data_IF_349556347872
#
_entry.id   IF_349556347872
#
_cell.length_a   1.000
_cell.length_b   1.000
_cell.length_c   1.000
_cell.angle_alpha   90.00
_cell.angle_beta   90.00
_cell.angle_gamma   90.00
#
_symmetry.space_group_name_H-M   'P 1'
#
loop_
_entity.id
_entity.type
_entity.pdbx_description
1 polymer ?
#
# COMPACT_ATOMS: atom_id res chain seq x y z
N UNK A 1 -70.03 -40.55 -5.09
CA UNK A 1 -69.69 -39.67 -5.36
C UNK A 1 -68.30 -39.07 -4.42
N UNK A 2 -67.12 -39.28 -5.40
CA UNK A 2 -65.99 -39.65 -4.35
C UNK A 2 -65.46 -38.21 -4.47
N UNK A 3 -65.74 -37.28 -4.07
CA UNK A 3 -64.39 -36.04 -3.43
C UNK A 3 -63.09 -35.85 -3.30
N UNK A 4 -62.08 -35.75 -4.18
CA UNK A 4 -60.66 -35.49 -4.03
C UNK A 4 -60.59 -34.22 -3.62
N UNK A 5 -60.30 -34.50 -2.37
CA UNK A 5 -59.13 -33.35 -1.46
C UNK A 5 -57.89 -33.39 -1.17
N UNK A 6 -57.51 -32.26 -2.46
CA UNK A 6 -56.06 -32.01 -2.39
C UNK A 6 -55.30 -31.41 -1.23
N UNK A 7 -54.50 -31.30 -0.90
CA UNK A 7 -53.54 -30.70 0.40
C UNK A 7 -53.19 -29.15 -0.06
N UNK A 8 -53.28 -28.45 0.98
CA UNK A 8 -53.07 -26.85 0.66
C UNK A 8 -52.03 -26.32 0.39
N UNK A 9 -51.89 -25.84 -0.73
CA UNK A 9 -50.63 -24.88 -1.38
C UNK A 9 -49.66 -24.35 -0.11
N UNK A 10 -48.65 -24.73 0.17
CA UNK A 10 -47.25 -24.29 0.57
C UNK A 10 -47.22 -22.72 0.17
N UNK A 11 -48.00 -21.84 0.94
CA UNK A 11 -47.33 -20.56 0.88
C UNK A 11 -45.72 -20.47 0.75
N UNK A 12 -45.46 -20.05 0.15
CA UNK A 12 -43.29 -20.15 -0.36
C UNK A 12 -43.14 -18.35 0.10
N UNK A 13 -42.30 -18.27 1.65
CA UNK A 13 -42.07 -17.21 2.07
C UNK A 13 -40.78 -17.08 1.43
N UNK A 14 -40.94 -16.22 0.50
CA UNK A 14 -39.82 -15.97 -0.31
C UNK A 14 -40.51 -14.53 0.31
N UNK A 15 -39.19 -13.69 0.75
CA UNK A 15 -38.49 -12.87 0.61
C UNK A 15 -38.06 -11.53 1.99
N UNK A 16 -36.74 -12.25 2.40
CA UNK A 16 -36.29 -11.57 3.18
C UNK A 16 -35.04 -11.26 2.32
N UNK A 17 -35.40 -9.67 1.40
CA UNK A 17 -34.58 -9.09 0.99
C UNK A 17 -33.11 -8.88 1.69
N UNK A 18 -32.06 -9.75 1.31
CA UNK A 18 -30.63 -9.46 1.61
C UNK A 18 -30.41 -7.78 1.88
N UNK A 19 -29.85 -7.45 3.04
CA UNK A 19 -29.41 -6.12 3.22
C UNK A 19 -28.38 -5.98 2.30
N UNK A 20 -28.04 -4.91 1.87
CA UNK A 20 -27.33 -4.54 0.71
C UNK A 20 -25.98 -4.54 0.85
N UNK A 21 -25.19 -5.06 0.74
CA UNK A 21 -23.64 -5.35 0.58
C UNK A 21 -22.75 -3.91 0.27
N UNK A 22 -22.82 -3.19 1.40
CA UNK A 22 -21.77 -1.94 1.20
C UNK A 22 -20.72 -2.23 2.24
N UNK A 23 -19.79 -1.14 1.61
CA UNK A 23 -18.41 -0.83 2.03
C UNK A 23 -18.62 -0.12 3.14
N UNK A 24 -18.55 -0.91 4.68
CA UNK A 24 -18.48 0.31 5.44
C UNK A 24 -17.75 1.65 5.58
N UNK A 25 -16.46 1.41 5.15
CA UNK A 25 -15.69 2.68 5.75
C UNK A 25 -16.41 3.86 4.76
N UNK A 26 -16.81 3.52 3.37
CA UNK A 26 -17.71 4.11 2.41
C UNK A 26 -19.15 4.84 2.55
N UNK A 27 -19.95 3.93 3.74
CA UNK A 27 -21.05 4.01 3.55
C UNK A 27 -21.55 4.46 5.43
N UNK A 28 -22.61 5.91 4.59
CA UNK A 28 -23.33 6.12 6.22
C UNK A 28 -24.25 5.33 6.96
N UNK A 29 -24.19 4.53 8.46
CA UNK A 29 -24.65 4.28 9.16
C UNK A 29 -26.08 4.40 8.55
N UNK A 30 -26.88 3.50 8.18
CA UNK A 30 -28.62 3.84 7.93
C UNK A 30 -28.93 2.81 7.65
N UNK A 31 -30.59 2.90 7.99
CA UNK A 31 -31.32 1.27 7.58
C UNK A 31 -31.84 1.08 6.42
N UNK A 32 -30.79 1.31 4.80
CA UNK A 32 -31.53 2.17 3.82
C UNK A 32 -31.21 0.88 3.10
N UNK A 33 -32.60 0.50 2.36
CA UNK A 33 -32.38 -0.51 0.93
C UNK A 33 -31.28 -0.48 0.22
N UNK A 34 -30.43 0.41 0.41
CA UNK A 34 -29.42 1.01 -0.83
C UNK A 34 -28.21 1.49 0.10
N UNK A 35 -26.64 1.59 -0.50
CA UNK A 35 -25.72 1.80 -0.03
C UNK A 35 -25.93 3.64 -0.05
N UNK A 36 -25.24 4.39 0.63
CA UNK A 36 -25.52 5.58 0.79
C UNK A 36 -24.47 5.94 1.29
N UNK A 37 -23.40 6.77 0.08
CA UNK A 37 -21.91 7.00 0.13
C UNK A 37 -21.94 8.18 1.28
N UNK A 38 -20.70 8.12 1.58
CA UNK A 38 -19.98 9.17 2.72
C UNK A 38 -19.61 10.20 1.40
N UNK A 39 -19.76 11.39 1.64
CA UNK A 39 -18.39 12.10 1.05
C UNK A 39 -17.27 11.55 0.38
N UNK A 40 -16.70 11.58 -0.59
CA UNK A 40 -15.39 11.03 -1.05
C UNK A 40 -15.86 9.59 -1.33
N UNK A 41 -16.88 9.45 -1.30
CA UNK A 41 -16.58 7.76 -2.05
C UNK A 41 -17.94 7.43 -2.89
N UNK A 42 -17.87 6.65 -3.74
CA UNK A 42 -18.52 6.45 -5.11
C UNK A 42 -18.57 4.72 -5.65
N UNK A 43 -19.92 4.84 -6.35
CA UNK A 43 -20.29 3.29 -6.79
C UNK A 43 -21.21 2.95 -5.78
N UNK A 44 -21.60 1.34 -6.42
CA UNK A 44 -23.41 1.27 -6.19
C UNK A 44 -22.76 0.35 -4.45
N UNK A 45 -21.92 0.03 -3.97
CA UNK A 45 -21.35 -0.56 -2.93
C UNK A 45 -20.47 0.65 -1.82
N UNK A 46 -20.25 1.53 -2.61
CA UNK A 46 -19.76 2.94 -2.06
C UNK A 46 -18.09 2.41 -1.71
N UNK A 47 -17.86 1.65 -2.22
CA UNK A 47 -16.49 1.04 -2.15
C UNK A 47 -15.04 1.72 -3.03
N UNK A 48 -15.46 2.58 -3.92
CA UNK A 48 -14.48 3.65 -4.25
C UNK A 48 -14.40 4.83 -4.11
N UNK A 49 -13.40 5.77 -3.67
CA UNK A 49 -12.64 6.90 -2.86
C UNK A 49 -12.27 7.49 -4.01
N UNK A 50 -12.92 9.06 -4.06
CA UNK A 50 -12.78 10.63 -4.79
C UNK A 50 -11.41 10.17 -5.88
N UNK A 51 -10.18 9.78 -5.07
CA UNK A 51 -9.22 9.81 -5.42
C UNK A 51 -8.67 8.71 -6.42
N UNK A 52 -9.47 7.74 -6.53
CA UNK A 52 -9.54 6.75 -7.58
C UNK A 52 -10.10 6.94 -8.74
N UNK A 53 -11.64 7.20 -8.38
CA UNK A 53 -12.58 8.23 -9.23
C UNK A 53 -11.96 8.63 -10.33
N UNK A 54 -11.72 9.78 -9.87
CA UNK A 54 -10.90 11.47 -10.66
C UNK A 54 -9.70 10.47 -11.47
N UNK A 55 -9.86 9.49 -11.86
CA UNK A 55 -8.60 8.87 -12.76
C UNK A 55 -9.65 8.55 -14.41
N UNK A 56 -9.72 9.17 -15.46
CA UNK A 56 -9.77 8.24 -16.07
C UNK A 56 -9.66 6.82 -16.35
N UNK A 57 -8.50 6.71 -16.83
CA UNK A 57 -8.27 5.12 -16.91
C UNK A 57 -8.97 4.29 -16.14
N UNK A 58 -9.11 4.40 -14.77
CA UNK A 58 -10.20 3.87 -13.69
C UNK A 58 -11.51 3.85 -14.64
N UNK A 59 -12.17 4.93 -14.78
CA UNK A 59 -13.29 5.18 -15.20
C UNK A 59 -13.89 4.42 -16.56
N UNK A 60 -12.73 3.98 -16.99
CA UNK A 60 -13.15 3.15 -18.73
C UNK A 60 -12.43 1.74 -17.91
N UNK A 61 -12.18 1.46 -16.94
CA UNK A 61 -12.29 -0.05 -16.43
C UNK A 61 -13.37 -0.05 -16.05
N UNK A 62 -14.15 0.99 -15.03
CA UNK A 62 -15.40 0.90 -14.13
C UNK A 62 -16.45 0.74 -15.37
N UNK A 63 -16.64 1.16 -16.15
CA UNK A 63 -17.56 1.21 -17.01
C UNK A 63 -17.59 -0.29 -17.88
N UNK A 64 -16.51 -0.83 -18.00
CA UNK A 64 -16.15 -1.98 -18.63
C UNK A 64 -16.39 -3.60 -17.79
N UNK A 65 -16.98 -2.85 -16.48
CA UNK A 65 -17.24 -3.57 -15.40
C UNK A 65 -15.78 -4.57 -15.23
N UNK A 66 -14.93 -4.34 -15.19
CA UNK A 66 -13.79 -4.58 -15.01
C UNK A 66 -13.48 -4.89 -13.27
N UNK A 67 -14.09 -3.80 -13.05
CA UNK A 67 -13.25 -3.69 -11.15
C UNK A 67 -14.30 -4.14 -10.17
N UNK A 68 -13.73 -5.19 -9.76
CA UNK A 68 -15.04 -5.54 -8.93
C UNK A 68 -14.75 -5.88 -7.76
N UNK A 69 -15.39 -5.49 -6.70
CA UNK A 69 -15.74 -5.83 -5.05
C UNK A 69 -14.69 -6.85 -4.82
N UNK A 70 -13.92 -7.51 -4.23
CA UNK A 70 -13.68 -8.63 -3.68
C UNK A 70 -14.18 -8.93 -2.04
N UNK A 71 -14.34 -10.26 -2.00
CA UNK A 71 -15.37 -11.07 -0.94
C UNK A 71 -14.55 -10.97 0.01
N UNK A 72 -12.81 -11.37 -0.68
CA UNK A 72 -11.80 -11.87 0.61
C UNK A 72 -10.87 -10.50 0.27
N UNK A 73 -10.64 -9.83 0.96
CA UNK A 73 -9.74 -8.43 0.89
C UNK A 73 -7.90 -9.40 0.88
N UNK A 74 -7.71 -8.43 0.16
CA UNK A 74 -6.08 -8.93 0.28
C UNK A 74 -5.12 -8.33 0.97
N UNK A 75 -3.90 -9.53 1.68
CA UNK A 75 -3.11 -8.44 2.61
C UNK A 75 -2.24 -7.22 1.41
N UNK A 76 -2.04 -6.17 2.58
CA UNK A 76 -1.17 -5.32 2.14
C UNK A 76 0.43 -4.87 2.93
N UNK A 77 1.43 -5.39 2.50
CA UNK A 77 2.42 -5.55 2.39
C UNK A 77 3.53 -4.10 2.51
N UNK A 78 3.74 -3.93 3.13
CA UNK A 78 4.43 -2.26 2.98
C UNK A 78 5.86 -2.46 3.51
N UNK A 79 7.19 -2.36 3.09
CA UNK A 79 8.11 -2.02 3.06
C UNK A 79 8.89 -0.48 2.51
N UNK A 80 9.77 -0.62 3.39
CA UNK A 80 10.42 0.25 3.41
C UNK A 80 12.17 0.52 4.33
N UNK A 81 13.02 1.55 4.32
CA UNK A 81 14.15 1.28 5.09
C UNK A 81 13.89 2.24 5.85
N UNK A 82 14.29 1.87 6.92
CA UNK A 82 14.07 3.15 8.01
C UNK A 82 15.83 3.57 9.01
N UNK A 83 15.83 4.91 9.26
CA UNK A 83 17.27 5.32 9.74
C UNK A 83 16.54 5.87 10.74
N UNK A 84 16.50 6.68 11.32
CA UNK A 84 15.59 7.64 12.50
C UNK A 84 14.74 8.36 12.43
N UNK A 85 13.64 7.86 11.50
CA UNK A 85 12.58 9.21 11.08
C UNK A 85 11.32 8.35 12.56
N UNK A 86 11.28 8.49 13.23
CA UNK A 86 10.42 8.08 14.27
C UNK A 86 9.32 8.88 13.90
N UNK A 87 9.26 10.34 13.91
CA UNK A 87 7.64 10.58 13.50
C UNK A 87 7.36 9.88 12.61
N UNK A 88 7.54 10.10 11.17
CA UNK A 88 7.03 9.63 9.90
C UNK A 88 6.84 8.26 9.95
N UNK A 89 7.59 7.63 10.87
CA UNK A 89 7.32 5.90 11.39
C UNK A 89 5.59 5.68 11.65
N UNK A 90 5.24 6.67 13.08
CA UNK A 90 4.24 6.81 14.06
C UNK A 90 2.92 7.40 12.96
N UNK A 91 3.43 8.53 11.81
CA UNK A 91 2.26 9.15 11.23
C UNK A 91 2.06 7.77 9.69
N UNK A 92 2.79 7.32 9.68
CA UNK A 92 2.71 6.11 8.64
C UNK A 92 1.52 5.31 9.30
N UNK A 93 2.32 4.23 10.45
CA UNK A 93 1.51 3.49 10.94
C UNK A 93 -0.12 4.07 11.73
N UNK A 94 -0.01 4.83 12.10
CA UNK A 94 -1.41 5.51 12.72
C UNK A 94 -2.08 5.66 11.04
N UNK A 95 -1.51 5.92 10.02
CA UNK A 95 -2.50 6.94 9.66
C UNK A 95 -2.91 5.93 8.24
N UNK A 96 -2.06 4.80 8.16
CA UNK A 96 -2.46 3.21 7.39
C UNK A 96 -2.80 2.11 8.04
N UNK A 97 -2.95 2.27 9.47
CA UNK A 97 -2.89 1.04 10.19
C UNK A 97 -4.48 0.13 10.41
N UNK A 98 -5.66 0.48 9.66
CA UNK A 98 -6.21 -0.69 8.85
C UNK A 98 -6.04 -1.23 7.50
N UNK A 99 -5.64 -0.30 6.81
CA UNK A 99 -5.35 -0.77 5.48
C UNK A 99 -4.58 -1.59 5.16
N UNK A 100 -2.85 -1.25 6.00
CA UNK A 100 -1.66 -2.18 6.02
C UNK A 100 -1.95 -3.05 7.05
N UNK A 101 -1.69 -4.57 6.41
CA UNK A 101 -1.58 -5.65 7.43
C UNK A 101 -0.16 -5.65 8.14
N UNK A 102 1.22 -6.10 7.16
CA UNK A 102 2.51 -5.99 7.78
C UNK A 102 3.02 -4.65 7.20
N UNK A 103 3.87 -4.05 8.23
CA UNK A 103 5.29 -3.28 7.93
C UNK A 103 6.46 -3.69 7.71
N UNK A 104 7.27 -4.31 7.10
CA UNK A 104 8.47 -4.78 6.73
C UNK A 104 9.59 -3.84 6.85
N UNK A 105 10.33 -3.48 7.98
CA UNK A 105 10.69 -2.51 8.11
C UNK A 105 12.56 -2.53 8.26
N UNK A 106 13.19 -2.52 7.59
CA UNK A 106 14.54 -2.56 7.65
C UNK A 106 15.00 -1.71 8.05
N UNK A 107 16.43 -1.85 9.31
CA UNK A 107 17.17 -1.00 9.58
C UNK A 107 18.62 -1.35 9.69
N UNK A 108 19.25 -0.85 9.08
CA UNK A 108 20.64 -1.01 9.35
C UNK A 108 21.36 0.06 10.26
N UNK A 109 22.77 -1.47 10.66
CA UNK A 109 23.29 -0.78 12.07
C UNK A 109 24.74 0.27 11.38
N UNK A 110 24.40 0.67 9.63
CA UNK A 110 25.39 1.38 9.45
C UNK A 110 25.25 2.57 8.79
N UNK A 111 25.48 3.72 8.26
CA UNK A 111 25.07 4.57 7.59
C UNK A 111 24.90 4.22 6.17
N UNK A 112 24.53 4.80 5.06
CA UNK A 112 25.43 5.01 3.51
C UNK A 112 26.64 5.04 3.05
N UNK A 113 27.27 5.51 4.21
CA UNK A 113 28.84 6.16 4.09
C UNK A 113 29.54 4.72 5.08
N UNK A 114 28.59 3.85 5.41
CA UNK A 114 29.56 2.77 5.90
C UNK A 114 29.55 2.98 7.85
N UNK A 115 29.70 4.12 7.83
CA UNK A 115 29.69 4.76 9.33
C UNK A 115 28.79 3.56 10.36
N UNK A 116 29.21 3.20 11.71
CA UNK A 116 28.48 2.76 12.55
C UNK A 116 27.37 3.63 13.08
N UNK A 117 25.87 3.32 13.54
CA UNK A 117 24.86 3.85 13.61
C UNK A 117 24.20 2.93 14.68
N UNK A 118 23.40 3.10 16.07
CA UNK A 118 22.15 2.43 16.94
C UNK A 118 21.48 2.10 15.65
N UNK A 119 20.64 1.32 16.35
CA UNK A 119 19.53 0.70 15.91
C UNK A 119 18.54 1.47 16.89
N UNK A 120 17.55 2.52 16.30
CA UNK A 120 16.82 3.05 16.52
C UNK A 120 15.64 2.42 16.34
N UNK A 121 15.25 1.31 15.42
CA UNK A 121 13.85 1.25 15.53
C UNK A 121 13.82 -0.01 16.47
N UNK A 122 14.86 -0.85 17.12
CA UNK A 122 15.15 -1.86 17.72
C UNK A 122 14.56 -1.22 19.16
N UNK A 123 15.61 -0.08 19.60
CA UNK A 123 15.64 0.32 21.08
C UNK A 123 14.12 0.90 21.36
N UNK A 124 13.41 1.52 20.31
CA UNK A 124 12.30 2.37 20.12
C UNK A 124 11.45 1.39 20.60
N UNK A 125 11.17 0.25 19.67
CA UNK A 125 10.21 -0.96 19.78
C UNK A 125 10.19 -1.58 20.78
N UNK A 126 11.90 -2.19 21.28
CA UNK A 126 11.34 -2.51 23.11
C UNK A 126 11.54 -1.40 24.07
N UNK A 127 11.20 -0.29 23.79
CA UNK A 127 10.91 0.70 24.86
C UNK A 127 9.15 1.11 25.10
N UNK A 128 8.67 0.33 24.09
CA UNK A 128 7.03 0.06 24.21
C UNK A 128 6.54 1.07 22.76
N UNK A 129 7.26 1.77 21.74
CA UNK A 129 6.73 2.42 20.93
C UNK A 129 6.01 1.60 19.71
N UNK A 130 4.71 1.83 19.49
CA UNK A 130 3.74 1.65 18.79
C UNK A 130 3.28 -0.04 19.16
N UNK A 131 3.73 -0.07 19.95
CA UNK A 131 2.99 -1.42 21.01
C UNK A 131 1.75 -1.49 20.55
N UNK A 132 0.81 -0.93 20.28
CA UNK A 132 -0.89 -1.28 19.90
C UNK A 132 -0.88 -1.64 18.29
N UNK A 133 0.18 -1.42 17.58
CA UNK A 133 0.70 -2.40 16.33
C UNK A 133 1.56 -3.09 15.83
N UNK A 134 2.30 -3.23 16.96
CA UNK A 134 3.31 -4.36 17.01
C UNK A 134 3.02 -5.51 16.48
N UNK A 135 2.19 -5.91 16.16
CA UNK A 135 1.65 -7.58 15.29
C UNK A 135 1.91 -7.33 14.17
N UNK A 136 1.70 -5.73 13.75
CA UNK A 136 1.26 -5.78 11.99
C UNK A 136 3.50 -5.24 12.14
N UNK A 137 3.82 -4.76 12.72
CA UNK A 137 5.21 -4.19 12.46
C UNK A 137 6.78 -5.94 12.24
N UNK A 138 7.00 -6.16 11.37
CA UNK A 138 8.36 -6.74 11.04
C UNK A 138 9.37 -6.41 10.92
N UNK A 139 10.35 -5.97 12.01
CA UNK A 139 11.64 -5.36 12.13
C UNK A 139 12.52 -6.50 11.54
N UNK A 140 13.58 -5.78 10.53
CA UNK A 140 14.32 -6.34 10.20
C UNK A 140 15.88 -5.70 10.25
N UNK A 141 17.32 -6.57 11.00
CA UNK A 141 17.68 -5.64 11.16
C UNK A 141 19.08 -6.14 9.94
N UNK A 142 19.76 -5.05 9.53
CA UNK A 142 20.82 -5.64 8.01
C UNK A 142 21.94 -5.26 9.23
N UNK A 143 22.96 -6.33 9.00
CA UNK A 143 24.45 -5.82 9.82
C UNK A 143 25.47 -5.67 8.50
N UNK A 144 25.24 -5.98 7.43
CA UNK A 144 26.38 -5.57 6.59
C UNK A 144 26.36 -4.46 5.85
N UNK A 145 26.92 -3.57 5.21
CA UNK A 145 27.32 -2.97 4.23
C UNK A 145 28.14 -3.21 3.26
N UNK A 146 27.14 -3.30 2.03
CA UNK A 146 27.51 -3.71 0.97
C UNK A 146 27.88 -2.42 -0.07
N UNK A 147 29.15 -1.66 0.08
CA UNK A 147 29.87 -1.21 -0.57
C UNK A 147 30.48 -1.92 -2.04
N UNK A 148 29.50 -2.66 -2.54
CA UNK A 148 29.87 -3.69 -3.84
C UNK A 148 30.67 -2.55 -4.58
N UNK A 149 31.67 -2.62 -5.81
CA UNK A 149 32.14 -2.27 -6.78
C UNK A 149 32.20 -0.83 -6.83
N UNK A 150 32.24 -0.33 -5.67
CA UNK A 150 32.03 1.39 -6.02
C UNK A 150 30.96 1.94 -6.27
N UNK A 151 29.65 1.55 -6.24
CA UNK A 151 28.50 1.79 -6.45
C UNK A 151 27.92 2.24 -5.48
N UNK A 152 27.64 3.89 -4.96
CA UNK A 152 26.91 4.84 -4.45
C UNK A 152 25.71 3.85 -3.97
N UNK A 153 24.84 3.01 -4.86
CA UNK A 153 23.52 2.75 -4.83
C UNK A 153 23.51 1.20 -3.63
N UNK A 154 24.50 1.01 -3.83
CA UNK A 154 24.84 -0.51 -3.43
C UNK A 154 24.24 -0.97 -2.02
N UNK A 155 24.58 -0.35 -0.42
CA UNK A 155 24.14 -0.56 0.21
C UNK A 155 22.40 -0.23 0.31
N UNK A 156 22.10 0.66 -0.57
CA UNK A 156 20.32 0.74 -0.22
C UNK A 156 19.98 -0.11 -0.99
N UNK A 157 20.44 -0.55 -2.23
CA UNK A 157 19.68 -1.84 -2.96
C UNK A 157 19.80 -2.68 -2.09
N UNK A 158 20.40 -3.03 -1.56
CA UNK A 158 20.62 -4.25 -1.09
C UNK A 158 19.80 -4.16 0.81
N UNK A 159 19.75 -3.08 1.47
CA UNK A 159 18.80 -3.06 1.62
C UNK A 159 17.35 -2.94 1.57
N UNK A 160 16.70 -2.74 0.65
CA UNK A 160 15.80 -2.44 -0.62
C UNK A 160 15.54 -3.97 -0.57
N UNK A 161 16.10 -4.47 -0.88
CA UNK A 161 16.16 -6.01 -1.60
C UNK A 161 15.79 -7.04 -0.21
N UNK A 162 16.66 -6.85 0.71
CA UNK A 162 16.58 -7.29 2.15
C UNK A 162 14.97 -7.54 2.65
N UNK A 163 14.16 -6.19 2.49
CA UNK A 163 12.80 -6.16 2.35
C UNK A 163 12.32 -7.59 2.09
N UNK A 164 12.33 -7.57 1.16
CA UNK A 164 11.24 -8.11 0.26
C UNK A 164 11.41 -10.37 0.47
N UNK A 165 13.14 -9.89 0.37
CA UNK A 165 13.13 -11.80 0.47
C UNK A 165 13.32 -12.22 1.86
N UNK A 166 13.89 -11.34 2.90
CA UNK A 166 13.44 -11.51 4.21
C UNK A 166 12.08 -11.61 4.80
N UNK A 167 11.17 -10.06 4.16
CA UNK A 167 9.99 -10.45 4.82
C UNK A 167 8.93 -11.23 4.09
N UNK A 168 9.16 -11.82 3.01
CA UNK A 168 8.14 -12.74 2.40
C UNK A 168 8.66 -14.47 2.82
N UNK A 169 9.69 -14.72 3.29
CA UNK A 169 9.81 -15.44 4.30
C UNK A 169 9.62 -15.59 5.94
N UNK A 170 9.94 -14.97 6.29
CA UNK A 170 8.82 -14.78 7.36
C UNK A 170 7.30 -14.71 7.16
N UNK A 171 6.59 -14.30 6.49
CA UNK A 171 5.20 -14.49 6.04
C UNK A 171 4.80 -15.33 4.64
N UNK A 172 5.76 -16.62 4.67
CA UNK A 172 5.40 -17.51 3.90
C UNK A 172 4.18 -18.35 3.83
N UNK A 173 3.54 -18.29 5.31
CA UNK A 173 2.57 -19.33 5.33
C UNK A 173 1.33 -18.48 5.11
N UNK A 174 1.55 -17.36 5.05
CA UNK A 174 0.27 -16.24 5.34
C UNK A 174 -0.02 -15.28 4.04
N UNK A 175 0.87 -15.30 3.30
CA UNK A 175 1.51 -15.01 1.70
C UNK A 175 0.11 -15.45 0.80
N UNK A 176 -0.53 -14.85 -0.07
CA UNK A 176 -0.99 -15.42 -1.14
C UNK A 176 -0.70 -14.75 -2.38
N UNK A 177 -0.66 -15.35 -3.86
CA UNK A 177 0.08 -14.61 -5.04
C UNK A 177 -0.78 -13.07 -5.23
N UNK A 178 -2.10 -13.23 -5.04
CA UNK A 178 -2.88 -12.20 -5.45
C UNK A 178 -2.54 -10.67 -4.06
N UNK A 179 -2.05 -10.88 -2.87
CA UNK A 179 -1.66 -10.03 -1.87
C UNK A 179 -1.03 -8.82 -2.44
N UNK A 180 -0.81 -7.58 -1.95
CA UNK A 180 0.11 -6.53 -2.40
C UNK A 180 1.38 -6.35 -1.77
N UNK A 181 2.55 -6.64 -2.08
CA UNK A 181 3.60 -6.02 -2.12
C UNK A 181 3.69 -4.48 -2.38
N UNK A 182 4.31 -3.47 -1.12
CA UNK A 182 4.49 -1.74 -1.16
C UNK A 182 5.92 -1.58 -1.06
N UNK A 183 6.64 -1.35 -2.55
CA UNK A 183 7.64 -0.52 -1.49
C UNK A 183 8.30 1.00 -1.56
N UNK A 184 8.53 1.73 -0.58
CA UNK A 184 8.68 2.89 -0.47
C UNK A 184 9.63 3.60 0.40
N UNK A 185 9.74 4.60 0.29
CA UNK A 185 10.93 5.37 1.18
C UNK A 185 10.17 5.67 2.45
N UNK A 186 10.95 6.26 3.57
CA UNK A 186 10.11 6.32 4.96
C UNK A 186 9.18 7.62 4.78
N UNK A 187 9.37 8.68 4.09
CA UNK A 187 8.52 9.65 4.07
C UNK A 187 8.01 9.89 2.65
N UNK A 188 7.54 8.69 2.42
CA UNK A 188 6.54 8.68 1.07
C UNK A 188 5.00 7.81 1.86
N UNK A 189 4.22 8.75 2.34
CA UNK A 189 3.36 8.37 2.80
C UNK A 189 1.91 8.32 1.43
N UNK A 190 1.10 7.15 1.31
CA UNK A 190 0.16 6.91 0.26
C UNK A 190 -0.80 7.20 1.12
N UNK A 191 -1.67 7.74 0.45
CA UNK A 191 -3.08 7.96 1.30
C UNK A 191 -4.17 6.53 1.37
N UNK A 192 -4.49 6.27 2.47
CA UNK A 192 -5.33 5.13 3.37
C UNK A 192 -6.30 5.04 2.76
N UNK A 193 -7.26 5.66 1.57
CA UNK A 193 -8.30 4.76 1.20
C UNK A 193 -8.15 4.83 -0.42
N UNK A 194 -7.05 4.78 -1.01
CA UNK A 194 -6.21 4.44 -2.41
C UNK A 194 -5.25 3.00 -1.42
N UNK A 195 -5.15 2.76 -0.72
CA UNK A 195 -5.08 0.98 -0.36
C UNK A 195 -6.07 0.12 -0.07
N UNK A 196 -6.65 1.20 0.73
CA UNK A 196 -8.32 0.08 0.77
C UNK A 196 -8.62 -0.07 -0.19
N UNK A 197 -8.77 0.58 -1.19
CA UNK A 197 -9.52 -0.08 -2.53
C UNK A 197 -8.79 -0.97 -3.43
N UNK A 198 -7.15 -0.73 -3.32
CA UNK A 198 -6.54 -1.73 -3.46
C UNK A 198 -6.44 -2.94 -3.02
N UNK A 199 -6.75 -2.76 -1.86
CA UNK A 199 -7.01 -3.99 -1.16
C UNK A 199 -8.59 -4.90 -1.31
N UNK A 200 -9.44 -4.47 -1.21
CA UNK A 200 -10.92 -4.54 -1.59
C UNK A 200 -11.16 -4.97 -3.41
N UNK A 201 -10.68 -4.24 -4.59
CA UNK A 201 -10.70 -4.56 -5.71
C UNK A 201 -9.78 -5.32 -6.33
N UNK A 202 -10.59 -6.12 -7.44
CA UNK A 202 -9.87 -6.28 -8.58
C UNK A 202 -10.20 -5.75 -10.25
N UNK A 203 -9.29 -6.34 -10.81
CA UNK A 203 -9.54 -5.33 -12.53
C UNK A 203 -8.96 -4.43 -12.58
N UNK A 204 -7.94 -3.80 -11.57
CA UNK A 204 -7.36 -2.30 -11.85
C UNK A 204 -5.87 -3.01 -12.06
N UNK A 205 -5.34 -1.64 -12.90
CA UNK A 205 -3.64 -2.17 -13.35
C UNK A 205 -2.35 -2.23 -12.49
N UNK A 206 -1.83 -3.37 -12.73
CA UNK A 206 -0.35 -2.98 -11.99
C UNK A 206 1.24 -3.42 -12.90
N UNK A 207 1.92 -2.89 -12.64
CA UNK A 207 2.61 -2.57 -10.98
C UNK A 207 1.41 -0.21 -11.21
N UNK A 208 1.48 -0.40 -9.90
CA UNK A 208 0.48 0.65 -9.44
C UNK A 208 1.94 1.99 -8.45
N UNK A 209 1.84 2.89 -8.99
CA UNK A 209 2.27 4.30 -8.79
C UNK A 209 1.37 5.10 -8.28
N UNK A 210 2.05 5.87 -7.07
CA UNK A 210 0.95 7.01 -6.63
C UNK A 210 1.57 8.44 -6.64
N UNK A 211 0.77 9.51 -7.27
CA UNK A 211 1.13 11.20 -7.06
C UNK A 211 0.74 11.62 -5.47
N UNK A 212 2.02 11.65 -4.87
CA UNK A 212 2.07 12.08 -3.75
C UNK A 212 2.48 13.90 -3.52
N UNK A 213 1.38 14.58 -3.18
CA UNK A 213 1.97 15.94 -2.60
C UNK A 213 3.35 16.00 -2.32
N UNK A 214 4.27 17.16 -2.87
CA UNK A 214 5.36 16.91 -2.53
C UNK A 214 5.53 18.03 -1.64
N UNK A 215 6.63 18.04 -0.13
CA UNK A 215 6.54 19.03 0.88
C UNK A 215 7.89 18.57 1.26
N UNK A 216 8.55 19.91 1.85
CA UNK A 216 9.89 20.35 2.13
C UNK A 216 10.06 20.50 3.49
N UNK A 217 11.20 20.60 4.10
CA UNK A 217 11.67 21.19 5.56
C UNK A 217 10.04 20.99 6.74
N UNK A 218 9.78 19.65 6.70
CA UNK A 218 9.42 19.69 8.12
C UNK A 218 7.70 20.69 7.15
N UNK A 219 7.45 20.50 6.09
CA UNK A 219 6.13 20.85 5.82
C UNK A 219 5.88 22.20 5.37
N UNK A 220 7.36 23.07 5.84
CA UNK A 220 6.63 25.06 5.61
C UNK A 220 6.86 24.91 3.93
N UNK A 221 7.23 23.58 2.99
CA UNK A 221 7.11 24.19 1.62
C UNK A 221 6.47 23.35 1.19
N UNK A 222 5.36 23.88 -0.20
CA UNK A 222 5.00 22.69 -0.99
C UNK A 222 5.70 23.35 -2.34
N UNK A 223 6.18 21.84 -2.74
CA UNK A 223 6.58 21.98 -4.30
C UNK A 223 5.79 21.81 -5.41
N UNK A 224 5.72 22.91 -6.48
CA UNK A 224 4.88 23.04 -7.68
C UNK A 224 4.05 21.85 -8.20
N UNK A 225 5.28 20.95 -8.22
CA UNK A 225 4.69 19.66 -8.54
C UNK A 225 4.68 18.44 -8.19
N UNK A 226 3.59 17.22 -7.90
CA UNK A 226 3.56 16.17 -6.93
C UNK A 226 4.68 15.66 -7.63
N UNK A 227 5.11 14.81 -6.66
CA UNK A 227 6.07 13.41 -6.49
C UNK A 227 5.26 12.44 -7.17
N UNK A 228 5.98 11.27 -8.57
CA UNK A 228 5.30 10.31 -8.78
C UNK A 228 6.26 8.87 -8.03
N UNK A 229 5.78 8.25 -7.29
CA UNK A 229 6.33 7.52 -6.75
C UNK A 229 5.85 5.53 -7.24
N UNK A 230 6.41 5.22 -7.85
CA UNK A 230 6.00 3.70 -8.35
C UNK A 230 5.99 2.87 -6.46
N UNK A 231 5.82 1.89 -7.20
CA UNK A 231 5.94 0.33 -5.45
C UNK A 231 5.09 -0.15 -5.37
N UNK A 232 3.86 -0.51 -5.96
CA UNK A 232 2.81 -1.56 -5.39
C UNK A 232 2.48 -2.73 -6.43
N UNK A 233 2.82 -3.74 -6.46
CA UNK A 233 1.75 -4.81 -7.77
C UNK A 233 1.51 -6.39 -6.48
N UNK A 234 0.72 -6.88 -7.20
CA UNK A 234 0.58 -8.06 -6.54
C UNK A 234 2.15 -9.04 -6.28
N UNK A 235 2.31 -9.84 -5.57
CA UNK A 235 3.20 -11.05 -5.55
C UNK A 235 3.50 -11.46 -6.25
N UNK A 236 2.28 -12.46 -7.20
CA UNK A 236 2.74 -12.92 -8.40
C UNK A 236 3.72 -12.25 -9.45
N UNK A 237 2.90 -11.01 -9.79
CA UNK A 237 3.48 -9.90 -10.77
C UNK A 237 5.15 -9.69 -10.28
N UNK A 238 5.29 -9.81 -9.04
CA UNK A 238 6.69 -9.71 -8.28
C UNK A 238 7.94 -10.81 -9.12
N UNK A 239 7.52 -11.50 -8.20
CA UNK A 239 7.91 -12.84 -8.73
C UNK A 239 8.04 -13.31 -9.72
N UNK A 240 6.93 -12.92 -10.67
CA UNK A 240 6.83 -13.74 -12.27
C UNK A 240 7.52 -13.16 -13.47
N UNK A 241 6.92 -11.73 -13.33
CA UNK A 241 7.46 -10.24 -13.89
C UNK A 241 8.72 -9.45 -13.91
N UNK A 242 8.68 -8.82 -12.36
CA UNK A 242 10.08 -8.72 -12.00
C UNK A 242 10.73 -9.34 -11.45
N UNK A 243 10.80 -11.04 -11.84
CA UNK A 243 11.77 -11.66 -11.41
C UNK A 243 12.15 -12.42 -10.28
N UNK A 244 11.10 -11.61 -9.48
CA UNK A 244 11.26 -11.63 -7.89
C UNK A 244 12.12 -10.45 -7.07
N UNK A 245 12.84 -9.63 -8.22
CA UNK A 245 13.46 -8.20 -7.88
C UNK A 245 12.85 -7.39 -7.58
N UNK A 246 12.73 -6.62 -5.98
CA UNK A 246 11.70 -5.63 -5.34
C UNK A 246 12.38 -3.97 -6.28
N UNK A 247 13.73 -4.20 -6.54
CA UNK A 247 14.18 -2.87 -6.88
C UNK A 247 13.41 -2.34 -8.29
N UNK A 248 13.06 -3.75 -9.27
CA UNK A 248 12.43 -3.20 -10.32
C UNK A 248 11.14 -2.47 -10.53
N UNK A 249 10.17 -2.97 -8.98
CA UNK A 249 9.32 -2.42 -8.79
C UNK A 249 9.51 -1.06 -8.27
N UNK A 250 10.19 -0.46 -7.25
CA UNK A 250 10.94 0.42 -6.92
C UNK A 250 11.31 1.86 -8.07
N UNK A 251 11.85 1.35 -9.06
CA UNK A 251 12.01 2.28 -10.22
C UNK A 251 11.44 2.05 -10.90
N UNK A 252 10.57 1.50 -11.13
CA UNK A 252 9.10 1.09 -11.72
C UNK A 252 10.11 0.72 -13.51
N UNK A 253 10.54 0.09 -13.56
CA UNK A 253 11.83 -0.98 -14.69
C UNK A 253 10.07 -1.20 -15.61
N UNK A 254 10.68 -0.97 -16.56
CA UNK A 254 9.90 -1.58 -17.98
C UNK A 254 9.81 -3.17 -17.92
N UNK A 255 8.86 -3.74 -18.22
CA UNK A 255 8.48 -4.98 -18.37
C UNK A 255 7.94 -5.53 -19.73
N UNK A 256 8.05 -6.81 -19.94
CA UNK A 256 7.33 -7.61 -21.02
C UNK A 256 6.22 -7.91 -20.69
N UNK A 257 4.82 -7.85 -21.38
CA UNK A 257 3.46 -8.47 -20.89
C UNK A 257 3.63 -9.99 -20.67
N UNK A 258 3.52 -10.99 -19.91
CA UNK A 258 3.61 -12.64 -19.64
C UNK A 258 2.25 -12.33 -19.51
N UNK A 259 1.30 -13.81 -19.92
CA UNK A 259 0.39 -14.48 -19.12
C UNK A 259 0.68 -14.64 -17.83
N UNK A 260 -0.02 -13.86 -16.65
CA UNK A 260 -0.28 -14.26 -14.94
C UNK A 260 -1.55 -14.58 -15.24
N UNK A 261 -1.96 -15.58 -14.70
CA UNK A 261 -2.84 -16.47 -14.73
C UNK A 261 -3.41 -16.38 -12.91
N UNK A 262 -3.87 -15.78 -12.55
CA UNK A 262 -4.68 -15.74 -11.06
C UNK A 262 -4.55 -14.21 -10.05
N UNK A 263 -3.41 -13.47 -10.43
CA UNK A 263 -3.39 -12.27 -10.10
C UNK A 263 -4.95 -11.27 -10.03
N UNK A 264 -5.88 -11.37 -11.20
CA UNK A 264 -7.33 -10.90 -11.14
C UNK A 264 -6.97 -9.44 -10.95
N UNK A 265 -5.87 -8.95 -11.58
CA UNK A 265 -5.58 -7.82 -12.43
C UNK A 265 -5.28 -7.41 -13.77
N UNK A 266 -4.96 -6.54 -14.28
CA UNK A 266 -4.63 -5.76 -15.86
C UNK A 266 -2.95 -5.64 -15.61
N UNK A 267 -2.32 -6.08 -15.91
CA UNK A 267 -0.83 -5.85 -17.02
C UNK A 267 -0.49 -4.52 -17.27
N UNK A 268 -0.88 -3.80 -17.18
CA UNK A 268 -1.15 -2.07 -17.46
C UNK A 268 -0.80 -1.25 -16.44
N UNK A 269 0.33 -0.78 -16.19
CA UNK A 269 0.94 0.44 -15.16
C UNK A 269 -0.20 0.91 -15.25
N UNK A 270 -0.59 1.17 -13.75
CA UNK A 270 -1.00 2.20 -13.23
C UNK A 270 -0.53 3.33 -12.43
N UNK A 271 -0.92 4.65 -12.91
CA UNK A 271 -0.39 6.04 -11.55
C UNK A 271 -1.91 6.35 -11.29
N UNK A 272 -2.00 6.10 -10.13
CA UNK A 272 -2.94 6.73 -9.11
C UNK A 272 -2.80 8.02 -8.83
N UNK A 273 -3.30 9.21 -9.70
CA UNK A 273 -2.86 10.68 -10.02
C UNK A 273 -3.58 11.70 -8.26
N UNK A 274 -5.04 11.18 -8.26
CA UNK A 274 -5.47 11.82 -7.62
C UNK A 274 -6.45 13.00 -8.31
N UNK A 275 -7.08 14.33 -7.86
CA UNK A 275 -7.18 15.40 -8.42
C UNK A 275 -6.99 16.18 -7.14
N UNK A 276 -6.32 17.15 -7.44
CA UNK A 276 -5.38 18.48 -6.41
C UNK A 276 -6.71 19.21 -5.93
N UNK A 277 -7.00 19.03 -4.52
CA UNK A 277 -6.49 18.61 -3.93
C UNK A 277 -5.95 17.52 -3.14
N UNK A 278 -6.93 16.94 -3.60
CA UNK A 278 -7.25 14.80 -3.17
C UNK A 278 -5.97 14.20 -3.94
N UNK A 279 -5.00 14.35 -3.73
CA UNK A 279 -3.81 13.62 -4.05
C UNK A 279 -3.91 12.02 -3.64
N UNK A 280 -2.97 11.64 -4.18
CA UNK A 280 -2.69 9.99 -3.62
C UNK A 280 -2.17 9.33 -2.36
N UNK A 281 -2.11 10.73 -2.15
CA UNK A 281 -1.02 10.70 -0.83
C UNK A 281 0.26 11.79 -0.85
N UNK A 282 1.03 11.88 0.16
CA UNK A 282 1.86 12.89 0.66
C UNK A 282 3.43 12.36 0.46
N UNK A 283 4.44 12.98 0.24
CA UNK A 283 6.10 12.84 0.43
C UNK A 283 6.48 14.42 1.32
N UNK A 284 7.29 13.62 2.09
CA UNK A 284 7.61 15.38 3.04
C UNK A 284 9.31 15.04 3.04
N UNK A 285 10.14 15.52 1.84
CA UNK A 285 11.69 15.80 2.01
C UNK A 285 12.09 17.00 3.60
N UNK A 286 13.22 15.85 3.61
CA UNK A 286 13.48 17.12 4.85
C UNK A 286 12.86 17.44 5.89
N UNK A 287 11.87 16.34 6.68
CA UNK A 287 10.60 16.55 7.73
C UNK A 287 11.58 16.31 8.82
N UNK A 288 12.20 17.38 9.35
CA UNK A 288 12.81 16.70 10.89
C UNK A 288 12.96 18.33 11.34
N UNK A 289 13.34 18.36 12.43
CA UNK A 289 13.85 20.03 12.69
C UNK A 289 15.36 19.76 12.43
N UNK A 290 15.59 20.66 12.55
CA UNK A 290 16.94 21.36 12.08
C UNK A 290 18.39 20.09 12.24
N UNK A 291 18.33 19.79 13.75
CA UNK A 291 19.69 18.90 14.01
C UNK A 291 18.84 17.39 13.22
N UNK A 292 17.59 16.97 12.94
CA UNK A 292 17.83 15.76 12.05
C UNK A 292 18.14 16.21 10.81
N UNK A 293 17.43 17.03 10.19
CA UNK A 293 18.31 17.26 8.95
C UNK A 293 19.51 17.44 8.90
N UNK A 294 20.74 17.77 9.95
CA UNK A 294 21.81 17.81 9.54
C UNK A 294 22.13 15.82 9.98
N UNK A 295 21.28 15.14 10.73
CA UNK A 295 21.51 14.10 10.72
C UNK A 295 21.50 13.02 9.89
N UNK A 296 20.47 13.20 8.84
CA UNK A 296 19.70 12.77 7.35
C UNK A 296 20.99 13.18 6.19
N UNK A 297 21.71 14.56 6.14
CA UNK A 297 22.64 14.66 5.67
C UNK A 297 24.24 13.99 5.70
N UNK A 298 24.13 13.44 7.43
CA UNK A 298 25.37 13.20 7.38
C UNK A 298 24.90 11.78 7.01
N UNK A 299 24.44 10.97 7.14
CA UNK A 299 23.60 9.61 6.81
C UNK A 299 23.51 8.77 5.39
N UNK A 300 22.68 9.87 4.49
CA UNK A 300 22.23 10.03 3.11
C UNK A 300 23.55 10.44 2.22
N UNK A 301 23.46 9.55 1.31
CA UNK A 301 23.90 10.14 -0.23
C UNK A 301 23.54 11.69 -0.48
N UNK A 302 23.40 12.92 -0.40
CA UNK A 302 22.83 13.62 -1.05
C UNK A 302 23.53 14.00 -2.02
N UNK A 303 23.21 12.96 -3.49
CA UNK A 303 23.34 12.82 -4.80
C UNK A 303 21.52 12.76 -5.02
N UNK A 304 20.76 13.71 -4.94
CA UNK A 304 19.52 13.82 -6.29
C UNK A 304 19.76 14.64 -7.04
#
# INVERSE_FOLDING_TARGET
MVKHTGPPLRKDNSAHGSLPNCFEEGTVPALEKMCVCRNGWHGDECSIPDVVWSNRRFQEWFSRGLIKRRSKPRLIINGFVFNHELDLLEIRVRELGDAVDYYVICESNYTFFGTTKPLYLQSNLSAGFLREHAHKILPLTVGVFNYGDGNPWAPENYFRTSIWHRGQSKLKHLLRDDDLFMIADADEIPNRDVLLFLKHHDGYGEPVAVSLRWFLYGFFWENRKPVVVGGACTVAFLRHVYENDPLRLRRADKYATRNLSNTRTQQQRWTIKGTPPLYAGWHCSWCFDAHGIQVSILYFQVYR
#
